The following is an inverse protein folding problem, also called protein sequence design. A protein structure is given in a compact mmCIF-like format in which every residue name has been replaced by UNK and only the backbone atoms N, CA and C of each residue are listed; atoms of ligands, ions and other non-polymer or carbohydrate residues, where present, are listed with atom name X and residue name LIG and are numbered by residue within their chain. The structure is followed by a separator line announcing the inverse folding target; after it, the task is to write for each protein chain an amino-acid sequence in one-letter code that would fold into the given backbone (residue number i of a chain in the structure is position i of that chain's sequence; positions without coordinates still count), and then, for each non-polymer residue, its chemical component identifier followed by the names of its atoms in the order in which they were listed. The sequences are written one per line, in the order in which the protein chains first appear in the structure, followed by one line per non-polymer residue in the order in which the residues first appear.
data_IF_846032446558
#
_entry.id   IF_846032446558
#
_cell.length_a   1.000
_cell.length_b   1.000
_cell.length_c   1.000
_cell.angle_alpha   90.00
_cell.angle_beta   90.00
_cell.angle_gamma   90.00
#
_symmetry.space_group_name_H-M   'P 1'
#
loop_
_entity.id
_entity.type
_entity.pdbx_description
1 polymer ?
#
# COMPACT_ATOMS: atom_id res chain seq x y z
N UNK A 1 -10.20 5.28 -30.81
CA UNK A 1 -9.86 5.72 -29.52
C UNK A 1 -9.47 4.11 -28.64
N UNK A 2 -9.34 3.10 -29.62
CA UNK A 2 -8.16 2.67 -29.36
C UNK A 2 -7.01 2.47 -28.62
N UNK A 3 -7.20 1.30 -27.80
CA UNK A 3 -6.13 0.02 -27.53
C UNK A 3 -4.87 0.42 -26.58
N UNK A 4 -4.43 2.19 -25.99
CA UNK A 4 -3.29 1.65 -25.79
C UNK A 4 -3.51 2.12 -24.33
N UNK A 5 -4.42 2.12 -23.81
CA UNK A 5 -4.69 2.54 -22.01
C UNK A 5 -4.95 1.15 -21.45
N UNK A 6 -5.06 0.57 -22.03
CA UNK A 6 -5.22 -0.76 -21.12
C UNK A 6 -4.17 -1.64 -20.95
N UNK A 7 -2.62 -1.02 -21.01
CA UNK A 7 -1.92 -1.62 -21.23
C UNK A 7 -0.77 -1.94 -19.61
N UNK A 8 -0.71 -0.85 -18.62
CA UNK A 8 -0.46 -1.09 -17.51
C UNK A 8 -0.93 -1.93 -16.87
N UNK A 9 -2.08 -2.07 -16.20
CA UNK A 9 -2.36 -3.15 -15.54
C UNK A 9 -2.73 -4.30 -16.32
N UNK A 10 -2.62 -5.26 -17.61
CA UNK A 10 -2.58 -5.87 -17.74
C UNK A 10 -1.21 -6.30 -18.09
N UNK A 11 -0.12 -5.48 -18.08
CA UNK A 11 1.13 -5.72 -18.55
C UNK A 11 1.73 -6.26 -17.33
N UNK A 12 1.60 -5.67 -15.89
CA UNK A 12 1.87 -6.04 -15.01
C UNK A 12 1.26 -7.51 -14.27
N UNK A 13 0.13 -7.63 -14.52
CA UNK A 13 -0.44 -8.79 -14.37
C UNK A 13 0.50 -9.99 -14.84
N UNK A 14 0.66 -10.06 -16.67
CA UNK A 14 1.23 -10.94 -17.37
C UNK A 14 2.81 -11.42 -16.79
N UNK A 15 3.39 -10.23 -16.02
CA UNK A 15 4.56 -10.23 -15.08
C UNK A 15 4.34 -10.76 -13.69
N UNK A 16 3.51 -11.24 -13.50
CA UNK A 16 2.94 -12.15 -12.14
C UNK A 16 2.94 -10.70 -10.98
N UNK A 17 2.40 -9.80 -11.27
CA UNK A 17 2.48 -8.87 -9.91
C UNK A 17 0.95 -9.05 -9.50
N UNK A 18 0.98 -8.77 -8.21
CA UNK A 18 -0.41 -9.24 -7.56
C UNK A 18 -0.61 -7.63 -7.45
N UNK A 19 -0.30 -7.20 -7.11
CA UNK A 19 -0.08 -5.41 -6.89
C UNK A 19 0.64 -4.29 -7.40
N UNK A 20 -0.01 -3.33 -7.80
CA UNK A 20 0.65 -1.67 -8.17
C UNK A 20 0.23 -0.87 -7.01
N UNK A 21 1.36 -0.10 -6.80
CA UNK A 21 1.77 0.87 -5.87
C UNK A 21 2.28 2.43 -6.26
N UNK A 22 1.01 3.63 -6.09
CA UNK A 22 1.64 4.51 -7.25
C UNK A 22 0.94 5.88 -6.17
N UNK A 23 1.99 6.61 -6.09
CA UNK A 23 1.07 8.07 -5.84
C UNK A 23 0.45 9.10 -6.62
N UNK A 24 0.86 8.94 -7.45
CA UNK A 24 0.19 10.12 -8.58
C UNK A 24 -0.99 9.71 -9.17
N UNK A 25 -2.00 10.68 -8.86
CA UNK A 25 -3.76 10.61 -9.22
C UNK A 25 -4.21 11.76 -9.26
N UNK A 26 -5.19 12.37 -10.52
CA UNK A 26 -5.71 13.59 -10.27
C UNK A 26 -6.14 14.26 -8.73
N UNK A 27 -5.97 15.16 -8.47
CA UNK A 27 -6.17 15.47 -6.74
C UNK A 27 -7.63 16.13 -6.60
N UNK A 28 -8.79 15.91 -7.36
CA UNK A 28 -10.57 15.95 -7.13
C UNK A 28 -10.18 14.32 -6.87
N UNK A 29 -9.67 13.42 -8.05
CA UNK A 29 -10.19 12.16 -7.89
C UNK A 29 -9.66 11.41 -6.60
N UNK A 30 -8.16 12.17 -5.85
CA UNK A 30 -7.93 11.76 -4.84
C UNK A 30 -8.62 12.47 -3.53
N UNK A 31 -8.96 13.18 -3.73
CA UNK A 31 -10.02 13.76 -2.40
C UNK A 31 -11.27 12.95 -2.34
N UNK A 32 -11.87 12.89 -3.66
CA UNK A 32 -13.06 12.15 -3.52
C UNK A 32 -12.90 10.13 -2.61
N UNK A 33 -11.63 9.67 -3.23
CA UNK A 33 -11.44 8.46 -3.04
C UNK A 33 -11.09 8.38 -1.48
N UNK A 34 -10.83 9.72 -0.56
CA UNK A 34 -10.12 9.69 0.56
C UNK A 34 -11.57 9.87 1.30
N UNK A 35 -12.71 10.06 0.97
CA UNK A 35 -13.98 10.39 1.62
C UNK A 35 -14.74 9.00 1.58
N UNK A 36 -14.33 8.57 0.11
CA UNK A 36 -14.64 7.06 -0.24
C UNK A 36 -14.08 6.04 0.02
N UNK A 37 -13.06 6.29 0.89
CA UNK A 37 -12.19 4.61 1.28
C UNK A 37 -11.92 4.13 0.07
N UNK A 38 -11.81 4.61 -1.05
CA UNK A 38 -11.17 4.27 -2.58
C UNK A 38 -10.38 4.74 -3.14
N UNK A 39 -9.15 4.73 -2.13
CA UNK A 39 -7.75 4.82 -2.67
C UNK A 39 -7.08 3.69 -3.05
N UNK A 40 -7.78 2.00 -2.46
CA UNK A 40 -7.84 1.14 -2.73
C UNK A 40 -8.52 0.48 -3.52
N UNK A 41 -8.26 0.06 -4.36
CA UNK A 41 -9.28 -0.82 -5.75
C UNK A 41 -8.63 -2.22 -6.21
N UNK A 42 -9.51 -2.91 -7.15
CA UNK A 42 -9.60 -3.89 -7.82
C UNK A 42 -9.56 -3.33 -9.29
N UNK A 43 -8.40 -3.07 -10.13
CA UNK A 43 -8.05 -2.49 -11.10
C UNK A 43 -8.07 -3.62 -12.18
N UNK A 44 -9.42 -3.43 -12.89
CA UNK A 44 -9.59 -4.10 -14.05
C UNK A 44 -9.45 -3.51 -15.34
N UNK A 45 -8.14 -3.69 -15.88
CA UNK A 45 -7.74 -2.94 -16.79
C UNK A 45 -8.33 -3.26 -18.79
N UNK A 46 -9.42 -4.17 -18.46
CA UNK A 46 -9.44 -4.68 -19.48
C UNK A 46 -11.04 -4.90 -19.55
N UNK A 47 -12.16 -4.21 -20.51
CA UNK A 47 -13.23 -3.78 -21.01
C UNK A 47 -13.95 -5.38 -21.53
N UNK A 48 -12.96 -6.43 -22.70
CA UNK A 48 -13.03 -7.51 -23.21
C UNK A 48 -13.12 -8.81 -22.12
N UNK A 49 -13.41 -8.42 -20.99
CA UNK A 49 -13.58 -9.74 -20.24
C UNK A 49 -13.79 -9.25 -18.83
N UNK A 50 -15.52 -9.00 -19.25
CA UNK A 50 -16.29 -8.43 -18.07
C UNK A 50 -16.12 -9.61 -16.46
N UNK A 51 -17.24 -9.09 -15.26
CA UNK A 51 -17.01 -9.74 -14.52
C UNK A 51 -18.11 -11.37 -14.45
N UNK A 52 -17.36 -12.66 -15.07
CA UNK A 52 -18.43 -13.46 -14.46
C UNK A 52 -17.51 -14.51 -15.12
N UNK A 53 -16.92 -15.07 -13.74
CA UNK A 53 -17.61 -16.54 -13.57
C UNK A 53 -16.86 -18.28 -13.96
N UNK A 54 -16.65 -18.94 -13.35
CA UNK A 54 -15.72 -20.10 -13.93
C UNK A 54 -16.48 -20.51 -15.45
N UNK A 55 -15.54 -20.08 -15.99
CA UNK A 55 -16.11 -20.89 -17.66
C UNK A 55 -15.76 -21.99 -17.76
N UNK A 56 -17.14 -22.98 -17.37
CA UNK A 56 -17.17 -24.42 -17.65
C UNK A 56 -17.26 -24.90 -19.25
N UNK A 57 -15.83 -25.25 -19.85
CA UNK A 57 -15.76 -25.45 -21.05
C UNK A 57 -16.60 -26.64 -20.85
N UNK A 58 -16.96 -26.95 -21.93
CA UNK A 58 -17.98 -28.36 -22.49
C UNK A 58 -16.84 -29.51 -22.37
N UNK A 59 -16.82 -30.40 -22.13
CA UNK A 59 -15.45 -31.67 -21.97
C UNK A 59 -15.25 -31.69 -23.87
N UNK A 60 -13.97 -31.49 -24.05
CA UNK A 60 -13.34 -31.51 -25.02
C UNK A 60 -13.66 -33.38 -25.06
N UNK A 61 -14.39 -33.97 -25.84
CA UNK A 61 -14.06 -35.47 -26.59
C UNK A 61 -13.16 -35.59 -27.72
N UNK A 62 -12.06 -36.16 -27.03
CA UNK A 62 -11.20 -36.66 -27.95
C UNK A 62 -11.49 -38.59 -28.10
N UNK A 63 -11.91 -39.04 -28.50
CA UNK A 63 -12.04 -40.54 -28.65
C UNK A 63 -10.80 -41.21 -27.72
N UNK A 64 -11.45 -41.59 -26.27
CA UNK A 64 -10.82 -42.61 -25.57
C UNK A 64 -9.73 -42.23 -24.35
N UNK A 65 -9.92 -40.86 -24.36
CA UNK A 65 -9.28 -40.33 -22.50
C UNK A 65 -9.90 -38.92 -22.44
N UNK A 66 -10.28 -39.04 -20.87
CA UNK A 66 -10.90 -38.07 -20.32
C UNK A 66 -9.59 -37.40 -19.53
N UNK A 67 -9.39 -36.04 -20.47
CA UNK A 67 -8.75 -35.30 -18.95
C UNK A 67 -9.68 -33.95 -19.04
N UNK A 68 -9.94 -33.79 -17.91
CA UNK A 68 -10.26 -32.13 -17.31
C UNK A 68 -9.30 -31.27 -17.46
N UNK A 69 -9.02 -30.87 -17.86
CA UNK A 69 -8.04 -29.56 -18.07
C UNK A 69 -9.30 -28.13 -17.66
N UNK A 70 -9.13 -27.94 -16.32
CA UNK A 70 -9.91 -26.75 -15.73
C UNK A 70 -8.74 -25.48 -15.94
N UNK A 71 -8.80 -24.33 -16.85
CA UNK A 71 -8.11 -23.48 -17.02
C UNK A 71 -9.23 -22.27 -16.36
N UNK A 72 -8.82 -21.85 -15.63
CA UNK A 72 -9.45 -20.63 -14.50
C UNK A 72 -9.26 -19.47 -15.59
N UNK A 73 -9.99 -18.81 -16.40
CA UNK A 73 -9.74 -17.57 -16.99
C UNK A 73 -10.06 -16.79 -15.90
N UNK A 74 -8.94 -16.47 -14.87
CA UNK A 74 -9.29 -14.98 -13.83
C UNK A 74 -8.93 -14.25 -14.70
N UNK A 75 -10.18 -13.30 -14.96
CA UNK A 75 -10.23 -11.69 -15.41
C UNK A 75 -9.13 -11.32 -14.40
N UNK A 76 -8.01 -10.93 -16.14
CA UNK A 76 -6.58 -9.80 -15.49
C UNK A 76 -7.28 -8.78 -14.17
N UNK A 77 -7.05 -9.00 -12.87
CA UNK A 77 -7.58 -7.48 -12.06
C UNK A 77 -5.77 -7.53 -11.00
N UNK A 78 -5.94 -6.61 -10.89
CA UNK A 78 -4.76 -6.45 -9.75
C UNK A 78 -5.05 -5.06 -9.11
N UNK A 79 -4.06 -5.51 -7.49
CA UNK A 79 -4.85 -4.84 -6.41
C UNK A 79 -3.90 -3.28 -6.71
N UNK A 80 -4.72 -2.37 -6.52
CA UNK A 80 -4.11 -1.31 -7.34
C UNK A 80 -4.34 0.03 -5.28
N UNK A 81 -2.98 0.50 -5.54
CA UNK A 81 -3.46 1.23 -3.75
C UNK A 81 -2.55 2.83 -4.66
N UNK A 82 -3.28 3.77 -4.40
CA UNK A 82 -2.86 5.34 -4.66
C UNK A 82 -2.78 5.72 -3.28
N UNK A 83 -1.64 5.96 -2.73
CA UNK A 83 -1.04 6.94 -2.15
C UNK A 83 -2.28 8.20 -1.62
N UNK A 84 -2.51 8.19 0.10
CA UNK A 84 -3.24 9.38 0.20
C UNK A 84 -2.73 10.86 -0.01
N UNK A 85 -1.36 10.86 -0.25
CA UNK A 85 -0.43 12.48 -0.47
C UNK A 85 0.54 12.20 -1.40
N UNK A 86 1.38 11.60 -0.78
CA UNK A 86 3.27 11.08 -1.82
C UNK A 86 3.65 9.99 -1.59
N UNK A 87 4.59 9.68 -2.12
CA UNK A 87 5.60 8.62 -1.94
C UNK A 87 6.36 9.02 -1.07
N UNK A 88 6.36 9.61 -0.07
CA UNK A 88 7.06 10.67 0.66
C UNK A 88 6.81 9.66 2.51
N UNK A 89 7.77 9.54 3.47
CA UNK A 89 7.64 9.33 4.82
C UNK A 89 6.58 10.46 5.00
N UNK A 90 5.52 10.09 6.14
CA UNK A 90 4.75 11.15 7.06
C UNK A 90 5.85 12.25 7.47
N UNK A 91 4.98 13.55 7.66
CA UNK A 91 5.52 14.55 7.97
C UNK A 91 5.64 14.47 9.56
N UNK A 92 7.54 14.64 9.37
CA UNK A 92 8.19 14.70 10.45
C UNK A 92 8.75 13.27 10.79
N UNK A 93 9.01 12.16 9.89
CA UNK A 93 9.27 11.29 10.27
C UNK A 93 10.43 10.43 8.65
N UNK A 94 11.42 11.45 8.15
CA UNK A 94 11.86 11.72 7.18
C UNK A 94 13.35 11.60 7.62
N UNK A 95 13.74 10.66 7.83
CA UNK A 95 15.48 10.58 8.62
C UNK A 95 16.74 10.33 7.54
N UNK A 96 16.59 11.19 6.61
CA UNK A 96 17.90 11.16 5.94
C UNK A 96 18.61 12.29 6.71
N UNK A 97 19.93 12.11 6.18
CA UNK A 97 21.22 13.10 6.41
C UNK A 97 21.03 14.25 5.50
N UNK A 98 20.14 14.74 4.57
CA UNK A 98 20.50 15.43 3.72
C UNK A 98 19.24 16.22 3.75
N UNK A 99 18.27 15.75 4.59
CA UNK A 99 16.70 16.66 5.12
C UNK A 99 17.67 17.51 5.88
N UNK A 100 17.08 18.93 5.81
CA UNK A 100 17.69 20.25 6.42
C UNK A 100 17.09 19.78 7.87
N UNK A 101 18.31 20.80 8.66
CA UNK A 101 18.17 20.62 9.99
C UNK A 101 16.80 21.25 10.66
N UNK A 102 15.59 21.40 10.02
CA UNK A 102 14.27 21.62 10.42
C UNK A 102 13.41 20.22 10.63
N UNK A 103 13.67 19.56 9.69
CA UNK A 103 12.93 18.10 9.85
C UNK A 103 13.22 16.78 9.83
N UNK A 104 13.75 16.36 10.95
CA UNK A 104 13.04 15.47 11.85
C UNK A 104 13.68 15.64 13.37
N UNK A 105 12.98 15.60 14.39
CA UNK A 105 13.35 15.46 15.44
C UNK A 105 13.68 14.00 15.93
N UNK A 106 15.08 13.58 16.51
CA UNK A 106 15.11 12.32 15.99
C UNK A 106 14.62 11.65 17.74
N UNK A 107 14.04 10.70 17.81
CA UNK A 107 13.85 9.93 19.06
C UNK A 107 14.95 9.62 19.48
N UNK A 108 15.10 10.74 21.17
CA UNK A 108 15.76 10.71 22.19
C UNK A 108 14.87 9.75 23.35
N UNK A 109 15.46 8.89 23.52
CA UNK A 109 15.75 7.61 24.41
C UNK A 109 16.26 7.50 25.54
N UNK A 110 17.46 8.30 25.52
CA UNK A 110 18.17 8.33 26.41
C UNK A 110 18.17 9.40 27.80
N UNK A 111 17.77 8.56 29.13
CA UNK A 111 17.19 9.73 30.50
C UNK A 111 18.04 10.84 30.74
N UNK A 112 19.77 9.89 30.66
CA UNK A 112 20.92 10.78 31.47
C UNK A 112 21.22 11.80 29.92
N UNK A 113 20.78 12.11 28.97
CA UNK A 113 20.64 13.56 28.01
C UNK A 113 19.76 14.09 27.91
N UNK A 114 19.90 15.49 27.43
CA UNK A 114 18.98 16.19 27.75
C UNK A 114 17.52 16.03 26.51
N UNK A 115 16.59 16.15 26.51
CA UNK A 115 15.44 16.35 25.83
C UNK A 115 15.12 15.02 25.41
N UNK A 116 15.10 14.53 26.25
CA UNK A 116 14.29 13.12 26.25
C UNK A 116 12.93 12.90 25.48
N UNK A 117 11.86 12.27 24.64
CA UNK A 117 11.09 12.62 23.76
C UNK A 117 10.09 11.26 23.23
N UNK A 118 10.54 10.65 24.08
CA UNK A 118 10.06 8.96 23.54
C UNK A 118 8.48 9.17 23.31
N UNK A 119 7.55 9.77 24.33
CA UNK A 119 6.48 9.82 24.64
C UNK A 119 5.76 10.62 23.50
N UNK A 120 6.15 12.12 23.51
CA UNK A 120 5.90 12.78 21.86
C UNK A 120 5.53 12.28 20.91
N UNK A 121 7.04 11.34 21.03
CA UNK A 121 7.03 11.27 18.97
C UNK A 121 6.45 9.52 18.97
N UNK A 122 6.10 9.33 20.24
CA UNK A 122 4.98 7.86 19.72
C UNK A 122 3.69 8.20 19.76
N UNK A 123 2.96 9.52 20.66
CA UNK A 123 1.75 9.95 19.90
C UNK A 123 1.43 10.70 18.42
N UNK A 124 2.88 11.11 17.99
CA UNK A 124 2.76 11.46 16.92
C UNK A 124 2.68 10.43 16.30
N UNK A 125 3.42 9.72 16.07
CA UNK A 125 3.60 8.46 15.31
C UNK A 125 1.84 7.67 15.40
N UNK A 126 1.12 7.46 16.34
CA UNK A 126 -0.34 7.49 16.83
C UNK A 126 -0.83 8.29 15.84
N UNK A 127 -0.60 9.58 16.44
CA UNK A 127 -1.26 10.68 15.21
C UNK A 127 -1.87 10.74 13.84
N UNK A 128 0.01 10.77 13.33
CA UNK A 128 -0.23 10.49 12.01
C UNK A 128 -0.84 9.58 11.17
N UNK A 129 -0.64 7.79 11.84
CA UNK A 129 -1.24 6.25 11.60
C UNK A 129 -2.56 6.34 11.61
N UNK A 130 -2.76 6.98 12.40
CA UNK A 130 -4.72 7.40 13.03
C UNK A 130 -5.56 8.23 11.49
N UNK A 131 -4.49 9.29 11.04
CA UNK A 131 -5.04 10.17 10.30
C UNK A 131 -4.96 9.56 8.52
N UNK A 132 -3.72 8.64 8.38
CA UNK A 132 -3.97 7.38 7.26
C UNK A 132 -5.03 6.40 7.62
N UNK A 133 -5.46 5.70 8.38
CA UNK A 133 -5.95 5.01 8.82
C UNK A 133 -7.72 5.41 8.54
N UNK A 134 -7.80 6.65 8.32
CA UNK A 134 -9.13 7.54 8.46
C UNK A 134 -9.91 7.49 7.07
N UNK A 135 -8.98 7.26 6.08
CA UNK A 135 -8.86 7.41 4.94
C UNK A 135 -8.48 5.99 3.60
N UNK A 136 -8.38 4.81 4.76
CA UNK A 136 -8.19 3.08 4.43
C UNK A 136 -8.86 2.39 4.44
N UNK A 137 -9.26 1.42 3.86
CA UNK A 137 -10.08 0.21 4.39
C UNK A 137 -9.23 -0.59 5.01
N UNK A 138 -9.74 -1.83 5.95
CA UNK A 138 -8.55 -2.79 6.84
C UNK A 138 -8.19 -1.75 8.11
N UNK A 139 -7.42 -2.64 8.91
CA UNK A 139 -6.45 -2.21 9.75
C UNK A 139 -5.46 -2.14 9.08
N UNK A 140 -4.92 -2.41 8.10
CA UNK A 140 -3.30 -2.17 8.27
C UNK A 140 -3.31 -1.00 6.73
N UNK A 141 -2.39 -0.36 7.13
CA UNK A 141 -1.74 0.75 6.70
C UNK A 141 -0.62 0.70 5.91
N UNK A 142 -0.04 1.54 5.13
CA UNK A 142 1.40 1.69 4.30
C UNK A 142 1.88 3.03 4.58
N UNK A 143 3.39 3.00 5.17
CA UNK A 143 4.13 4.49 5.06
C UNK A 143 4.70 3.98 4.20
N UNK A 144 5.11 4.73 3.35
CA UNK A 144 6.56 4.82 2.26
C UNK A 144 7.84 5.67 3.02
N UNK A 145 8.26 4.91 3.68
CA UNK A 145 9.62 5.38 4.56
C UNK A 145 10.60 6.15 3.97
N UNK A 146 10.93 6.77 3.28
CA UNK A 146 11.57 7.46 2.09
C UNK A 146 11.43 8.68 1.47
N UNK A 147 12.12 9.14 0.11
CA UNK A 147 11.74 10.02 -0.67
C UNK A 147 12.52 10.28 -1.78
N UNK A 148 12.97 10.90 -2.82
CA UNK A 148 13.70 11.32 -3.83
C UNK A 148 15.18 10.97 -3.21
N UNK A 149 16.03 10.26 -3.91
CA UNK A 149 17.50 9.91 -3.26
C UNK A 149 17.89 9.87 -2.00
N UNK A 150 17.22 9.90 -0.97
CA UNK A 150 16.83 8.90 0.69
C UNK A 150 17.67 7.83 0.61
N UNK A 151 17.91 7.45 1.83
CA UNK A 151 18.76 6.35 2.21
C UNK A 151 20.61 6.33 1.80
N UNK A 152 20.75 7.84 1.50
CA UNK A 152 22.08 7.97 1.60
C UNK A 152 23.35 7.39 2.84
N UNK A 153 22.74 7.52 3.74
CA UNK A 153 23.21 6.77 5.29
C UNK A 153 21.80 6.04 5.57
N UNK A 154 21.64 4.61 5.55
CA UNK A 154 20.41 4.09 5.64
C UNK A 154 20.36 3.96 7.09
N UNK A 155 21.50 3.80 7.94
CA UNK A 155 21.33 4.00 8.91
C UNK A 155 20.68 4.60 9.98
N UNK A 156 20.90 5.92 9.60
CA UNK A 156 19.51 6.83 10.03
C UNK A 156 18.38 6.56 10.22
N UNK A 157 17.79 5.97 8.86
CA UNK A 157 16.59 5.57 9.01
C UNK A 157 16.35 4.31 9.96
N UNK A 158 17.10 3.54 9.73
CA UNK A 158 17.15 2.30 10.45
C UNK A 158 17.15 2.32 11.75
N UNK A 159 17.83 3.40 12.71
CA UNK A 159 18.26 3.75 13.92
C UNK A 159 16.92 4.58 14.83
N UNK A 160 15.90 5.35 13.31
CA UNK A 160 15.00 5.87 14.20
C UNK A 160 13.98 4.80 13.82
N UNK A 161 13.43 4.00 13.06
CA UNK A 161 12.62 2.80 12.74
C UNK A 161 12.42 2.03 13.78
N UNK A 162 13.77 1.42 14.01
CA UNK A 162 13.55 0.56 15.16
C UNK A 162 13.42 1.58 16.40
N UNK A 163 13.62 2.41 16.67
CA UNK A 163 13.37 3.10 17.90
C UNK A 163 11.95 3.06 17.80
N UNK A 164 11.42 3.87 16.90
CA UNK A 164 9.68 4.10 17.24
C UNK A 164 8.91 2.78 16.89
N UNK A 165 9.59 1.53 16.19
CA UNK A 165 8.99 0.25 16.45
C UNK A 165 8.76 -0.11 17.68
N UNK A 166 9.93 0.05 18.58
CA UNK A 166 10.28 -0.90 19.85
C UNK A 166 9.38 0.17 20.45
N UNK A 167 8.87 1.55 20.88
CA UNK A 167 8.27 2.31 21.58
C UNK A 167 6.55 2.33 21.44
N UNK A 168 6.17 2.39 20.08
CA UNK A 168 5.71 2.20 19.74
C UNK A 168 4.42 1.06 20.03
N UNK A 169 5.29 -0.50 19.70
CA UNK A 169 4.42 -0.92 20.21
C UNK A 169 4.62 -1.92 21.99
N UNK A 170 5.40 -1.82 22.45
CA UNK A 170 5.66 -1.21 24.21
C UNK A 170 4.62 -0.30 24.83
N UNK A 171 4.37 0.58 24.01
CA UNK A 171 3.38 1.90 25.00
C UNK A 171 2.29 1.93 24.38
N UNK A 172 1.65 1.32 23.05
CA UNK A 172 0.07 1.07 22.66
C UNK A 172 -0.14 -0.12 23.06
N UNK A 173 -0.09 -0.35 24.45
CA UNK A 173 -0.78 -1.86 24.82
C UNK A 173 -2.43 -2.05 24.86
N UNK A 174 -3.08 -0.75 24.56
CA UNK A 174 -3.92 -0.77 24.34
C UNK A 174 -4.39 -1.44 22.79
N UNK A 175 -3.40 -1.53 22.19
CA UNK A 175 -3.61 -2.39 20.97
C UNK A 175 -4.02 -1.28 19.81
N UNK A 176 -3.99 0.10 19.56
CA UNK A 176 -4.38 1.28 18.99
C UNK A 176 -3.41 1.00 17.72
N UNK A 177 -2.25 0.57 17.96
CA UNK A 177 -1.01 0.70 16.99
C UNK A 177 0.16 -0.29 16.61
N UNK A 178 0.47 -1.12 15.56
CA UNK A 178 1.04 -1.88 15.78
C UNK A 178 1.97 -1.54 14.56
N UNK A 179 3.28 -1.45 14.70
CA UNK A 179 4.31 -0.84 13.69
C UNK A 179 5.20 -2.00 13.39
N UNK A 180 5.57 -2.63 12.28
CA UNK A 180 6.90 -3.51 11.90
C UNK A 180 7.58 -3.04 10.49
N UNK A 181 8.57 -3.26 10.47
CA UNK A 181 9.11 -3.72 8.82
C UNK A 181 8.10 -4.44 7.59
N UNK A 182 7.55 -3.54 6.54
CA UNK A 182 7.34 -4.51 5.44
C UNK A 182 7.44 -4.03 4.45
N UNK A 183 7.34 -5.10 3.49
CA UNK A 183 7.24 -4.67 2.16
C UNK A 183 5.71 -4.58 0.91
N UNK A 184 5.38 -3.86 -0.15
CA UNK A 184 4.50 -4.01 -0.51
C UNK A 184 3.84 -5.28 -0.78
N UNK A 185 4.26 -6.19 -0.91
CA UNK A 185 4.23 -7.44 -1.25
C UNK A 185 3.46 -8.07 -0.17
N UNK A 186 3.70 -8.03 1.16
CA UNK A 186 3.68 -8.29 2.56
C UNK A 186 2.44 -7.55 3.48
N UNK A 187 2.25 -6.37 2.56
CA UNK A 187 0.76 -5.28 3.09
C UNK A 187 0.25 -6.17 1.81
N UNK A 188 0.13 -6.31 0.91
CA UNK A 188 -0.84 -6.89 -0.29
C UNK A 188 -1.35 -7.77 0.25
N UNK A 189 -0.40 -8.84 0.62
CA UNK A 189 -0.91 -10.30 1.51
C UNK A 189 -1.74 -10.30 2.55
N UNK A 190 -1.45 -9.10 3.45
CA UNK A 190 -2.18 -8.78 4.84
C UNK A 190 -3.27 -8.13 4.54
N UNK A 191 -4.11 -7.38 3.39
CA UNK A 191 -4.83 -6.23 2.56
C UNK A 191 -5.98 -7.79 2.61
N UNK A 192 -5.61 -9.20 1.79
CA UNK A 192 -5.78 -9.83 0.44
C UNK A 192 -6.33 -11.03 2.03
N UNK A 193 -5.75 -10.89 3.02
CA UNK A 193 -6.64 -11.76 4.37
C UNK A 193 -7.52 -11.64 4.93
N UNK A 194 -7.75 -9.86 5.02
CA UNK A 194 -8.71 -9.46 5.64
C UNK A 194 -10.40 -9.99 4.48
N UNK A 195 -11.42 -9.64 5.14
CA UNK A 195 -12.85 -10.18 4.74
C UNK A 195 -13.62 -8.65 4.60
N UNK A 196 -12.51 -8.11 3.56
CA UNK A 196 -13.23 -6.75 2.81
C UNK A 196 -13.61 -6.78 1.42
N UNK A 197 -14.78 -6.07 1.18
CA UNK A 197 -14.81 -5.82 0.03
C UNK A 197 -14.39 -4.53 -0.79
N UNK A 198 -13.48 -4.39 -1.56
CA UNK A 198 -12.87 -3.67 -2.78
C UNK A 198 -13.41 -2.97 -3.86
N UNK A 199 -13.76 -1.56 -4.26
CA UNK A 199 -14.06 -1.32 -4.94
C UNK A 199 -13.20 -1.47 -6.22
N UNK A 200 -14.29 -1.14 -7.52
CA UNK A 200 -13.59 -1.74 -8.76
C UNK A 200 -13.64 -0.33 -9.73
N UNK A 201 -12.48 -0.27 -10.30
CA UNK A 201 -11.79 0.65 -11.01
C UNK A 201 -11.49 -0.15 -12.24
N UNK A 202 -12.42 0.05 -13.51
CA UNK A 202 -12.11 0.01 -15.51
C UNK A 202 -11.73 0.83 -15.67
N UNK A 203 -11.81 1.87 -16.06
CA UNK A 203 -11.06 2.91 -16.67
C UNK A 203 -9.55 3.17 -16.22
N UNK A 204 -8.73 4.39 -16.79
CA UNK A 204 -7.19 4.56 -16.63
C UNK A 204 -6.87 5.87 -15.40
N UNK A 205 -5.71 6.19 -15.00
CA UNK A 205 -5.76 7.46 -14.35
C UNK A 205 -5.18 8.45 -15.18
N UNK A 206 -5.95 8.85 -16.01
CA UNK A 206 -5.26 9.89 -16.98
C UNK A 206 -6.34 10.71 -17.09
N UNK A 207 -6.20 12.03 -17.21
CA UNK A 207 -5.11 12.96 -16.98
C UNK A 207 -5.61 13.23 -15.79
#
# INVERSE_FOLDING_TARGET
MTLKNYIFALFFLQLGFDSVHFARIDYQDRQKRKLDKSLEVIWRGSRTFGSSSQVNFLPFYFKGLFLLLYFDIVLPQIFANAFPVHYSAPSGFSFDITDDDSYPIPVQDDPLLFDYNVEERVNDFIAAAMTQANVTRTNHIMWTMGDDFKYQYAEAYFKQMDKLIHYVNKLAQDGRVHALYSTPSIYTDAKNAENESWPLKTDDYFP
#
